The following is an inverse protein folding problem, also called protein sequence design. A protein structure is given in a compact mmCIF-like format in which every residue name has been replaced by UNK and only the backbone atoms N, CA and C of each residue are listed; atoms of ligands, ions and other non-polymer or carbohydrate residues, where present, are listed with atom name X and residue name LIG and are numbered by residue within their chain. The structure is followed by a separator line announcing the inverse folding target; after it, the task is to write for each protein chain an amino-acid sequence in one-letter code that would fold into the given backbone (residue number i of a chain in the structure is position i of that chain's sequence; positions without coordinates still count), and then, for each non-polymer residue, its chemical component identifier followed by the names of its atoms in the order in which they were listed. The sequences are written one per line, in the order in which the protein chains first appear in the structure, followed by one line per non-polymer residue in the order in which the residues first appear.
data_IF_497719514074
#
_entry.id   IF_497719514074
#
_cell.length_a   1.000
_cell.length_b   1.000
_cell.length_c   1.000
_cell.angle_alpha   90.00
_cell.angle_beta   90.00
_cell.angle_gamma   90.00
#
_symmetry.space_group_name_H-M   'P 1'
#
loop_
_entity.id
_entity.type
_entity.pdbx_description
1 polymer ?
#
# COMPACT_ATOMS: atom_id res chain seq x y z
N UNK A 1 -37.65 10.76 -21.64
CA UNK A 1 -38.29 10.94 -20.77
C UNK A 1 -37.65 11.36 -19.57
N UNK A 2 -37.67 12.00 -19.17
CA UNK A 2 -36.79 12.93 -18.20
C UNK A 2 -36.81 12.69 -16.64
N UNK A 3 -36.52 11.47 -15.72
CA UNK A 3 -36.86 11.26 -14.40
C UNK A 3 -35.30 11.56 -13.88
N UNK A 4 -35.38 13.07 -13.23
CA UNK A 4 -34.38 12.88 -12.26
C UNK A 4 -34.95 12.52 -11.26
N UNK A 5 -34.42 11.85 -10.23
CA UNK A 5 -34.87 11.48 -9.10
C UNK A 5 -33.36 11.75 -8.07
N UNK A 6 -34.12 12.74 -7.13
CA UNK A 6 -33.27 13.63 -5.61
C UNK A 6 -32.00 13.01 -4.91
N UNK A 7 -31.23 13.32 -4.91
CA UNK A 7 -30.09 12.87 -3.48
C UNK A 7 -30.82 13.26 -2.41
N UNK A 8 -30.82 12.16 -1.40
CA UNK A 8 -30.76 12.65 0.22
C UNK A 8 -30.07 11.78 0.79
N UNK A 9 -28.71 12.78 1.45
CA UNK A 9 -27.71 12.79 2.07
C UNK A 9 -28.67 12.60 4.00
N UNK A 10 -28.43 11.96 4.41
CA UNK A 10 -28.41 11.48 5.98
C UNK A 10 -26.78 11.45 6.42
N UNK A 11 -26.49 12.26 6.93
CA UNK A 11 -25.60 11.92 8.05
C UNK A 11 -25.42 12.08 9.30
N UNK A 12 -25.11 10.65 10.17
CA UNK A 12 -25.46 10.59 11.28
C UNK A 12 -24.67 10.56 12.24
N UNK A 13 -24.06 11.88 12.53
CA UNK A 13 -22.78 11.76 13.75
C UNK A 13 -23.15 11.83 15.03
N UNK A 14 -22.97 10.88 15.79
CA UNK A 14 -23.15 10.91 17.49
C UNK A 14 -22.17 9.88 18.00
N UNK A 15 -21.16 9.69 18.77
CA UNK A 15 -20.73 8.86 19.88
C UNK A 15 -19.51 8.97 20.67
N UNK A 16 -19.03 10.06 21.09
CA UNK A 16 -17.72 10.09 21.77
C UNK A 16 -18.26 9.56 23.12
N UNK A 17 -16.69 8.95 23.56
CA UNK A 17 -16.53 7.96 24.40
C UNK A 17 -16.73 8.70 26.15
N UNK A 18 -16.80 8.45 26.75
CA UNK A 18 -16.97 8.98 28.36
C UNK A 18 -15.49 8.36 28.89
N UNK A 19 -14.99 9.09 29.33
CA UNK A 19 -13.91 9.04 30.40
C UNK A 19 -14.01 9.72 31.46
N UNK A 20 -14.36 9.90 32.91
CA UNK A 20 -13.87 10.30 34.61
C UNK A 20 -12.45 9.63 34.34
N UNK A 21 -11.78 10.76 35.04
CA UNK A 21 -12.12 11.78 36.79
C UNK A 21 -11.28 10.53 37.59
N UNK A 22 -9.86 11.50 38.27
CA UNK A 22 -9.28 11.16 39.62
C UNK A 22 -8.21 11.64 38.93
N UNK A 23 -7.33 12.11 39.48
CA UNK A 23 -6.91 12.95 40.71
C UNK A 23 -5.34 12.49 41.41
N UNK A 24 -4.32 13.22 41.55
CA UNK A 24 -3.51 13.37 42.11
C UNK A 24 -2.93 12.34 42.92
N UNK A 25 -1.22 12.31 42.94
CA UNK A 25 -0.83 11.89 44.08
C UNK A 25 1.03 11.89 43.33
N UNK A 26 1.41 12.94 44.54
CA UNK A 26 2.86 13.82 44.76
C UNK A 26 4.07 13.05 45.10
N UNK A 27 4.92 13.66 44.70
CA UNK A 27 6.71 13.48 45.07
C UNK A 27 7.56 12.37 45.02
N UNK A 28 9.03 12.34 45.48
CA UNK A 28 9.89 12.93 44.78
C UNK A 28 10.90 12.25 44.39
N UNK A 29 11.50 12.91 43.48
CA UNK A 29 13.35 12.13 43.80
C UNK A 29 13.93 11.90 42.59
N UNK A 30 15.44 12.26 42.29
CA UNK A 30 16.27 12.61 42.82
C UNK A 30 17.88 12.50 41.73
N UNK A 31 17.98 13.81 41.67
CA UNK A 31 20.14 13.89 41.03
C UNK A 31 20.34 12.77 39.86
N UNK A 32 20.44 14.01 39.16
CA UNK A 32 22.19 13.71 38.43
C UNK A 32 22.52 14.42 37.52
N UNK A 33 23.10 15.38 37.74
CA UNK A 33 24.28 15.76 36.96
C UNK A 33 24.84 15.15 35.57
N UNK A 34 24.57 15.83 34.01
CA UNK A 34 25.61 15.31 33.44
C UNK A 34 26.82 16.29 33.65
N UNK A 35 28.21 15.98 34.24
CA UNK A 35 29.13 16.22 33.99
C UNK A 35 29.52 16.53 32.42
N UNK A 36 30.14 18.16 32.40
CA UNK A 36 30.86 18.77 30.80
C UNK A 36 32.21 17.35 30.99
N UNK A 37 32.66 16.67 30.27
CA UNK A 37 34.00 16.46 29.81
C UNK A 37 34.27 16.52 28.56
N UNK A 38 34.86 17.67 27.83
CA UNK A 38 35.95 18.45 27.00
C UNK A 38 36.32 17.08 26.70
N UNK A 39 37.43 16.38 25.68
CA UNK A 39 38.26 15.69 24.82
C UNK A 39 38.36 16.10 23.35
N UNK A 40 39.54 16.98 23.14
CA UNK A 40 39.77 17.10 21.80
C UNK A 40 40.39 16.19 21.58
N UNK A 41 40.24 15.32 20.36
CA UNK A 41 41.32 14.17 20.20
C UNK A 41 41.88 14.67 18.49
N UNK A 42 43.05 14.96 18.35
CA UNK A 42 43.49 14.92 17.04
C UNK A 42 43.70 13.78 15.94
N UNK A 43 42.97 14.38 14.89
CA UNK A 43 43.43 14.22 13.56
C UNK A 43 43.94 12.47 13.26
N UNK A 44 42.93 11.89 11.93
CA UNK A 44 43.78 11.17 11.53
C UNK A 44 42.54 11.35 10.29
N UNK A 45 43.06 11.67 9.10
CA UNK A 45 42.38 11.90 7.54
C UNK A 45 42.69 10.44 7.31
N UNK A 46 41.07 9.99 7.09
CA UNK A 46 41.14 8.46 6.67
C UNK A 46 40.02 8.84 4.98
N UNK A 47 40.81 8.96 4.15
CA UNK A 47 40.70 9.00 2.64
C UNK A 47 39.47 8.24 2.75
N UNK A 48 38.30 8.50 2.60
CA UNK A 48 37.14 7.76 2.19
C UNK A 48 36.99 7.67 0.70
N UNK A 49 37.83 6.10 0.12
CA UNK A 49 37.50 5.99 -0.96
C UNK A 49 35.69 5.82 -0.90
N UNK A 50 35.12 6.75 -1.89
CA UNK A 50 33.61 6.55 -2.41
C UNK A 50 33.96 5.51 -3.35
N UNK A 51 33.42 4.33 -2.80
CA UNK A 51 32.70 3.29 -3.30
C UNK A 51 31.82 3.86 -3.99
N UNK A 52 31.65 4.50 -5.89
CA UNK A 52 30.23 4.45 -6.28
C UNK A 52 29.76 2.74 -6.08
N UNK A 53 28.90 2.75 -4.82
CA UNK A 53 27.65 2.61 -4.85
C UNK A 53 26.77 2.75 -5.91
N UNK A 54 26.90 1.33 -7.01
CA UNK A 54 25.84 1.03 -7.90
C UNK A 54 24.78 1.00 -6.98
N UNK A 55 24.10 2.36 -7.07
CA UNK A 55 22.43 2.08 -6.33
C UNK A 55 21.68 0.80 -7.22
N UNK A 56 22.42 -0.11 -7.37
CA UNK A 56 21.11 -0.96 -7.65
C UNK A 56 19.91 -0.34 -5.99
N UNK A 57 18.85 0.51 -6.96
CA UNK A 57 17.39 0.17 -6.05
C UNK A 57 17.56 -1.06 -5.84
N UNK A 58 17.56 -1.74 -4.28
CA UNK A 58 17.52 -3.30 -3.77
C UNK A 58 16.02 -3.31 -3.30
N UNK A 59 15.19 -3.59 -5.00
CA UNK A 59 14.02 -3.77 -5.63
C UNK A 59 14.34 -5.40 -4.71
N UNK A 60 13.35 -5.53 -3.99
CA UNK A 60 12.45 -6.35 -2.84
C UNK A 60 12.44 -7.94 -3.72
N UNK A 61 13.11 -8.72 -4.01
CA UNK A 61 13.35 -9.68 -5.10
C UNK A 61 12.19 -10.71 -4.90
N UNK A 62 10.78 -10.78 -3.90
CA UNK A 62 9.72 -11.15 -4.24
C UNK A 62 9.05 -9.89 -4.87
N UNK A 63 9.13 -8.81 -4.90
CA UNK A 63 8.56 -7.87 -6.07
C UNK A 63 8.88 -8.70 -8.02
N UNK A 64 9.91 -8.92 -7.91
CA UNK A 64 10.67 -9.32 -9.28
C UNK A 64 9.66 -10.14 -9.90
N UNK A 65 8.57 -11.16 -9.00
CA UNK A 65 7.74 -12.36 -9.86
C UNK A 65 6.39 -11.36 -10.28
N UNK A 66 6.06 -10.32 -9.35
CA UNK A 66 4.88 -9.44 -9.53
C UNK A 66 5.47 -8.35 -10.87
N UNK A 67 6.26 -7.67 -11.25
CA UNK A 67 6.55 -6.90 -12.24
C UNK A 67 5.90 -7.51 -13.51
N UNK A 68 5.45 -6.54 -14.34
CA UNK A 68 4.78 -6.76 -15.69
C UNK A 68 3.29 -6.60 -15.73
N UNK A 69 2.35 -7.21 -16.82
CA UNK A 69 0.99 -6.34 -16.79
C UNK A 69 0.67 -7.80 -17.04
N UNK A 70 -0.65 -7.74 -15.66
CA UNK A 70 -1.44 -8.96 -15.82
C UNK A 70 -2.75 -8.69 -16.22
N UNK A 71 -3.75 -9.99 -16.90
CA UNK A 71 -4.55 -9.46 -17.47
C UNK A 71 -5.79 -10.61 -17.45
N UNK A 72 -6.95 -10.43 -16.85
CA UNK A 72 -7.96 -10.94 -16.79
C UNK A 72 -8.79 -12.19 -17.45
N UNK A 73 -9.15 -12.99 -17.84
CA UNK A 73 -9.87 -13.26 -19.31
C UNK A 73 -10.91 -12.74 -19.33
N UNK A 74 -11.45 -11.95 -20.35
CA UNK A 74 -12.18 -11.25 -20.41
C UNK A 74 -14.02 -11.75 -20.71
N UNK A 75 -13.76 -13.15 -20.68
CA UNK A 75 -14.89 -13.84 -20.45
C UNK A 75 -15.60 -14.11 -19.15
N UNK A 76 -14.35 -13.83 -18.45
CA UNK A 76 -14.64 -14.00 -16.81
C UNK A 76 -15.29 -12.60 -16.73
N UNK A 77 -14.49 -11.46 -16.61
CA UNK A 77 -14.79 -10.15 -16.21
C UNK A 77 -15.27 -9.30 -16.90
N UNK A 78 -15.70 -9.75 -18.16
CA UNK A 78 -16.93 -9.20 -19.26
C UNK A 78 -15.77 -7.84 -20.00
N UNK A 79 -17.09 -7.00 -20.78
CA UNK A 79 -16.16 -6.12 -21.68
C UNK A 79 -15.53 -5.01 -20.83
N UNK A 80 -15.37 -4.78 -19.83
CA UNK A 80 -14.49 -4.03 -19.36
C UNK A 80 -13.09 -4.51 -18.44
N UNK A 81 -12.78 -5.62 -18.53
CA UNK A 81 -11.64 -6.05 -18.59
C UNK A 81 -11.13 -6.23 -16.83
N UNK A 82 -9.83 -6.81 -16.90
CA UNK A 82 -9.33 -6.39 -15.54
C UNK A 82 -7.51 -6.32 -15.70
N UNK A 83 -7.31 -5.30 -15.60
CA UNK A 83 -5.81 -5.53 -15.90
C UNK A 83 -4.62 -4.80 -14.61
N UNK A 84 -3.59 -5.48 -13.96
CA UNK A 84 -2.46 -4.72 -13.33
C UNK A 84 -1.25 -4.56 -13.83
N UNK A 85 -0.57 -3.46 -13.61
CA UNK A 85 0.37 -3.33 -14.18
C UNK A 85 0.88 -2.94 -13.07
N UNK A 86 2.65 -4.02 -12.98
CA UNK A 86 3.44 -3.42 -11.66
C UNK A 86 4.94 -3.33 -12.18
N UNK A 87 5.22 -1.76 -11.78
CA UNK A 87 6.59 -1.18 -12.21
C UNK A 87 7.80 -2.00 -11.07
N UNK A 88 9.25 -1.86 -11.69
CA UNK A 88 10.22 -2.52 -10.81
C UNK A 88 10.29 -1.69 -9.96
N UNK A 89 10.04 -0.74 -9.27
CA UNK A 89 9.69 0.27 -7.96
C UNK A 89 8.60 -0.32 -7.35
N UNK A 90 7.55 -1.08 -7.62
CA UNK A 90 6.89 -1.43 -6.80
C UNK A 90 5.48 -0.48 -7.14
N UNK A 91 5.47 0.77 -7.52
CA UNK A 91 3.74 1.20 -8.02
C UNK A 91 3.30 0.39 -8.72
N UNK A 92 1.80 0.54 -8.99
CA UNK A 92 1.13 -0.12 -9.44
C UNK A 92 -0.28 0.57 -10.11
N UNK A 93 -0.63 0.06 -11.31
CA UNK A 93 -2.15 0.49 -11.78
C UNK A 93 -3.21 -0.59 -11.83
N UNK A 94 -4.40 -0.27 -11.57
CA UNK A 94 -5.40 -1.51 -11.66
C UNK A 94 -6.29 -0.94 -11.98
N UNK A 95 -6.72 -1.03 -13.52
CA UNK A 95 -7.79 -0.88 -14.34
C UNK A 95 -8.75 -2.24 -13.86
N UNK A 96 -10.21 -2.37 -13.65
CA UNK A 96 -11.29 -2.72 -12.56
C UNK A 96 -12.42 -3.10 -13.27
N UNK A 97 -13.16 -4.25 -13.39
CA UNK A 97 -14.31 -4.52 -14.62
C UNK A 97 -15.32 -3.79 -13.55
N UNK A 98 -15.27 -3.73 -12.18
CA UNK A 98 -15.99 -3.70 -11.07
C UNK A 98 -15.46 -1.48 -11.38
N UNK A 99 -14.96 -0.87 -11.71
CA UNK A 99 -14.84 0.79 -10.91
C UNK A 99 -14.64 1.00 -12.96
N UNK A 100 -15.89 1.98 -13.56
CA UNK A 100 -15.24 2.50 -14.80
C UNK A 100 -15.25 3.96 -14.43
N UNK A 101 -14.89 4.29 -13.21
CA UNK A 101 -14.04 6.22 -12.59
C UNK A 101 -12.91 6.61 -13.41
N UNK A 102 -12.28 5.22 -13.50
CA UNK A 102 -10.58 5.42 -13.55
C UNK A 102 -10.29 4.43 -13.13
N UNK A 103 -8.65 4.34 -13.88
CA UNK A 103 -7.92 3.40 -12.67
C UNK A 103 -7.79 3.63 -11.42
N UNK A 104 -6.80 2.57 -10.72
CA UNK A 104 -6.46 3.12 -9.49
C UNK A 104 -4.79 3.11 -9.31
N UNK A 105 -4.69 3.60 -8.97
CA UNK A 105 -3.15 4.45 -8.71
C UNK A 105 -2.50 3.93 -7.28
N UNK A 106 -1.61 3.40 -6.88
CA UNK A 106 -1.31 2.61 -5.79
C UNK A 106 0.20 1.64 -6.01
N UNK A 107 0.46 0.86 -4.84
CA UNK A 107 1.79 0.24 -4.77
C UNK A 107 1.37 -1.29 -4.43
N UNK A 108 1.89 -1.81 -4.47
CA UNK A 108 2.22 -3.39 -4.20
C UNK A 108 2.66 -3.59 -2.55
N UNK A 109 2.08 -4.05 -1.59
CA UNK A 109 2.56 -4.19 -0.10
C UNK A 109 2.90 -5.78 -0.30
N UNK A 110 4.11 -6.22 -0.44
CA UNK A 110 4.30 -6.81 0.10
C UNK A 110 4.13 -7.73 1.26
N UNK A 111 3.29 -8.73 1.63
CA UNK A 111 3.31 -10.13 2.90
C UNK A 111 4.61 -10.70 2.99
N UNK A 112 5.02 -10.88 4.34
CA UNK A 112 6.30 -11.81 4.43
C UNK A 112 5.16 -12.72 5.01
N UNK A 113 4.54 -12.86 5.78
CA UNK A 113 3.26 -13.71 6.30
C UNK A 113 1.50 -13.16 6.31
N UNK A 114 1.81 -12.39 5.55
CA UNK A 114 0.40 -12.14 5.28
C UNK A 114 0.64 -12.37 3.57
N UNK A 115 -0.84 -11.91 2.85
CA UNK A 115 -0.62 -11.82 1.44
C UNK A 115 -0.50 -10.97 0.88
N UNK A 116 0.09 -11.06 -0.38
CA UNK A 116 0.68 -9.25 -0.88
C UNK A 116 -0.37 -8.88 -1.13
N UNK A 117 -0.61 -7.25 -1.14
CA UNK A 117 -1.98 -7.04 -1.50
C UNK A 117 -1.50 -5.36 -2.70
N UNK A 118 -2.30 -5.08 -3.37
CA UNK A 118 -2.12 -3.93 -4.04
C UNK A 118 -3.21 -2.80 -3.15
N UNK A 119 -2.82 -2.02 -3.17
CA UNK A 119 -3.73 -0.57 -2.46
C UNK A 119 -3.26 0.56 -3.23
N UNK A 120 -4.49 1.10 -3.66
CA UNK A 120 -4.85 1.95 -4.75
C UNK A 120 -5.64 2.91 -4.33
N UNK A 121 -5.49 4.08 -5.30
CA UNK A 121 -6.67 5.13 -4.97
C UNK A 121 -6.92 5.61 -6.47
N UNK A 122 -8.66 5.88 -6.46
CA UNK A 122 -9.19 7.02 -8.05
C UNK A 122 -8.74 7.93 -7.85
N UNK A 123 -7.88 9.17 -7.80
CA UNK A 123 -7.27 10.48 -7.37
C UNK A 123 -8.59 11.24 -7.65
N UNK A 124 -9.57 11.09 -8.86
CA UNK A 124 -10.85 12.65 -9.08
C UNK A 124 -12.18 11.72 -8.47
N UNK A 125 -11.88 10.54 -8.07
CA UNK A 125 -12.94 9.95 -6.60
C UNK A 125 -13.08 9.79 -5.23
N UNK A 126 -11.85 10.05 -5.06
CA UNK A 126 -11.26 9.80 -3.38
C UNK A 126 -11.84 8.46 -3.04
N UNK A 127 -11.66 7.38 -4.10
CA UNK A 127 -11.52 6.00 -3.62
C UNK A 127 -11.10 5.14 -3.74
N UNK A 128 -10.85 4.25 -2.41
CA UNK A 128 -9.88 3.40 -1.86
C UNK A 128 -10.20 2.06 -2.21
N UNK A 129 -9.26 1.09 -2.66
CA UNK A 129 -9.42 -0.05 -2.68
C UNK A 129 -8.42 -0.91 -2.18
N UNK A 130 -8.59 -2.05 -1.65
CA UNK A 130 -7.67 -3.12 -1.01
C UNK A 130 -7.38 -4.60 -1.53
N UNK A 131 -6.79 -4.82 -2.43
CA UNK A 131 -6.99 -6.16 -3.46
C UNK A 131 -5.92 -7.32 -2.85
N UNK A 132 -6.21 -8.17 -2.17
CA UNK A 132 -5.27 -9.57 -2.39
C UNK A 132 -4.74 -9.96 -3.78
N UNK A 133 -3.47 -10.15 -3.71
CA UNK A 133 -2.64 -11.00 -4.28
C UNK A 133 -2.02 -12.36 -4.00
N UNK A 134 -2.03 -13.43 -4.64
CA UNK A 134 -1.83 -14.47 -4.97
C UNK A 134 -1.22 -15.00 -6.00
N UNK A 135 0.45 -15.12 -6.14
CA UNK A 135 1.09 -15.73 -7.37
C UNK A 135 1.00 -17.25 -7.47
N UNK A 136 0.54 -17.93 -8.25
CA UNK A 136 1.26 -19.46 -8.65
C UNK A 136 2.21 -19.34 -9.69
N UNK A 137 3.48 -19.87 -9.20
CA UNK A 137 4.52 -20.18 -9.88
C UNK A 137 4.29 -21.15 -10.97
N UNK A 138 3.71 -22.54 -10.83
CA UNK A 138 3.31 -23.65 -11.52
C UNK A 138 2.71 -22.91 -13.32
N UNK A 139 1.65 -22.16 -12.97
CA UNK A 139 0.77 -21.27 -13.42
C UNK A 139 1.38 -20.45 -14.57
N UNK A 140 2.37 -19.68 -13.97
CA UNK A 140 2.58 -18.17 -14.19
C UNK A 140 1.24 -17.40 -14.13
N UNK A 141 0.15 -17.36 -12.85
CA UNK A 141 -0.75 -16.24 -12.98
C UNK A 141 -1.08 -15.95 -11.69
N UNK A 142 -1.59 -14.84 -11.59
CA UNK A 142 -1.84 -14.09 -10.73
C UNK A 142 -3.19 -14.05 -10.13
N UNK A 143 -3.68 -14.57 -8.81
CA UNK A 143 -5.04 -14.39 -8.86
C UNK A 143 -5.54 -12.83 -7.58
N UNK A 144 -5.82 -12.01 -8.32
CA UNK A 144 -6.61 -10.61 -7.75
C UNK A 144 -8.15 -10.95 -6.87
N UNK A 145 -8.35 -10.94 -5.46
CA UNK A 145 -9.18 -11.24 -4.72
C UNK A 145 -9.91 -9.47 -4.28
N UNK A 146 -10.80 -9.15 -4.92
CA UNK A 146 -11.44 -7.97 -4.64
C UNK A 146 -12.22 -7.62 -3.45
N UNK A 147 -12.40 -7.24 -2.68
CA UNK A 147 -13.12 -7.19 -1.47
C UNK A 147 -14.51 -7.38 -1.65
N UNK A 148 -15.29 -7.47 -0.97
CA UNK A 148 -17.36 -6.76 -0.67
C UNK A 148 -17.54 -7.80 -1.44
N UNK A 149 -17.77 -8.52 -2.69
CA UNK A 149 -18.24 -9.66 -3.08
C UNK A 149 -17.61 -9.58 -4.45
N UNK A 150 -16.35 -9.25 -4.73
CA UNK A 150 -16.06 -8.94 -6.11
C UNK A 150 -15.80 -10.35 -7.10
N UNK A 151 -14.84 -11.37 -5.91
CA UNK A 151 -14.12 -12.97 -5.65
C UNK A 151 -13.32 -12.44 -6.66
N UNK A 152 -12.54 -14.24 -6.76
CA UNK A 152 -11.09 -14.14 -7.18
C UNK A 152 -10.96 -14.36 -8.32
N UNK A 153 -10.08 -13.32 -9.17
CA UNK A 153 -10.08 -13.61 -10.56
C UNK A 153 -8.95 -13.90 -11.07
N UNK A 154 -8.25 -14.97 -11.88
CA UNK A 154 -7.14 -15.18 -12.56
C UNK A 154 -6.71 -14.46 -13.58
N UNK A 155 -5.13 -13.45 -13.69
CA UNK A 155 -4.96 -13.01 -14.09
C UNK A 155 -3.74 -13.82 -15.02
N UNK A 156 -3.52 -13.59 -16.14
CA UNK A 156 -1.87 -14.20 -16.70
C UNK A 156 -1.30 -13.36 -17.11
N UNK A 157 -0.16 -13.02 -17.08
CA UNK A 157 1.06 -12.12 -17.36
C UNK A 157 0.67 -12.11 -19.21
N UNK A 158 0.84 -10.70 -19.61
CA UNK A 158 0.42 -10.28 -21.03
C UNK A 158 1.50 -10.14 -21.91
#
# INVERSE_FOLDING_TARGET
MHRKLLVTVAVAVAGLTACGGGEADDTPGSGADPATATSESTAEATTVTTAEGDQATDTDPRLQVLVGTWEADPEEVGPHGSTLTVEEDGTATLLSFANQQGAYEGEIVLGDQEAHRFEGVVAEADDEITVELTYDAEADTLTLDYPGDGGAYVHTRA
#
